data_IF_651749789983
#
_entry.id   IF_651749789983
#
_cell.length_a   1.000
_cell.length_b   1.000
_cell.length_c   1.000
_cell.angle_alpha   90.00
_cell.angle_beta   90.00
_cell.angle_gamma   90.00
#
_symmetry.space_group_name_H-M   'P 1'
#
loop_
_entity.id
_entity.type
_entity.pdbx_description
1 polymer ?
#
# COMPACT_ATOMS: atom_id res chain seq x y z
N UNK A 1 -13.36 45.00 -53.22
CA UNK A 1 -12.88 43.82 -51.94
C UNK A 1 -13.18 42.33 -52.38
N UNK A 2 -12.22 42.19 -52.23
CA UNK A 2 -11.78 40.45 -53.12
C UNK A 2 -13.00 39.60 -51.65
N UNK A 3 -14.07 38.76 -52.00
CA UNK A 3 -14.64 37.86 -51.31
C UNK A 3 -13.68 36.73 -51.31
N UNK A 4 -12.70 36.57 -50.31
CA UNK A 4 -11.59 35.08 -50.10
C UNK A 4 -12.76 34.43 -49.35
N UNK A 5 -13.51 33.40 -49.96
CA UNK A 5 -14.16 32.54 -49.53
C UNK A 5 -13.23 31.16 -48.64
N UNK A 6 -13.86 30.77 -47.87
CA UNK A 6 -12.84 29.56 -47.45
C UNK A 6 -13.37 28.49 -48.47
N UNK A 7 -12.34 27.73 -48.99
CA UNK A 7 -12.30 26.51 -49.79
C UNK A 7 -12.43 25.15 -49.15
N UNK A 8 -13.00 24.22 -49.60
CA UNK A 8 -13.41 22.53 -48.89
C UNK A 8 -12.43 21.94 -48.64
N UNK A 9 -11.74 22.76 -49.72
CA UNK A 9 -9.86 21.64 -49.20
C UNK A 9 -9.36 22.58 -47.63
N UNK A 10 -9.33 23.64 -48.00
CA UNK A 10 -9.03 24.36 -46.73
C UNK A 10 -10.03 23.81 -45.15
N UNK A 11 -11.48 23.60 -45.23
CA UNK A 11 -12.10 23.33 -44.30
C UNK A 11 -11.80 21.55 -43.95
N UNK A 12 -11.43 20.92 -45.02
CA UNK A 12 -10.99 19.66 -44.69
C UNK A 12 -9.87 19.27 -44.57
N UNK A 13 -8.46 20.17 -44.52
CA UNK A 13 -7.68 19.48 -43.87
C UNK A 13 -7.31 20.60 -42.47
N UNK A 14 -8.38 21.61 -42.61
CA UNK A 14 -8.22 21.89 -40.45
C UNK A 14 -8.87 20.94 -40.37
N UNK A 15 -10.24 20.29 -40.41
CA UNK A 15 -10.43 19.19 -39.49
C UNK A 15 -10.24 18.25 -39.20
N UNK A 16 -9.45 17.63 -40.19
CA UNK A 16 -7.71 16.75 -40.31
C UNK A 16 -7.22 17.03 -39.39
N UNK A 17 -6.52 18.02 -38.88
CA UNK A 17 -5.54 18.54 -38.37
C UNK A 17 -6.25 18.65 -36.73
N UNK A 18 -7.37 19.48 -36.87
CA UNK A 18 -7.88 19.62 -35.92
C UNK A 18 -8.35 17.91 -34.81
N UNK A 19 -8.89 16.96 -35.65
CA UNK A 19 -9.33 15.57 -35.11
C UNK A 19 -7.75 15.24 -35.31
N UNK A 20 -6.77 15.44 -35.45
CA UNK A 20 -5.61 14.70 -35.05
C UNK A 20 -5.13 15.20 -34.17
N UNK A 21 -4.99 15.75 -33.59
CA UNK A 21 -4.63 17.19 -32.24
C UNK A 21 -5.72 16.62 -30.81
N UNK A 22 -7.00 16.56 -31.34
CA UNK A 22 -7.07 16.02 -30.16
C UNK A 22 -7.53 14.84 -29.74
N UNK A 23 -7.50 13.98 -30.73
CA UNK A 23 -6.72 12.33 -30.69
C UNK A 23 -5.93 12.21 -29.75
N UNK A 24 -4.37 13.27 -30.08
CA UNK A 24 -3.40 13.06 -29.51
C UNK A 24 -3.62 13.37 -28.15
N UNK A 25 -4.31 14.68 -27.78
CA UNK A 25 -4.50 15.18 -26.14
C UNK A 25 -5.85 14.29 -25.42
N UNK A 26 -6.55 13.83 -26.05
CA UNK A 26 -6.88 12.40 -25.47
C UNK A 26 -6.51 11.11 -24.94
N UNK A 27 -5.69 11.01 -25.73
CA UNK A 27 -4.49 9.79 -25.36
C UNK A 27 -3.62 10.27 -24.42
N UNK A 28 -3.33 11.45 -24.09
CA UNK A 28 -2.46 11.81 -23.60
C UNK A 28 -2.94 11.67 -21.62
N UNK A 29 -4.37 13.09 -22.10
CA UNK A 29 -5.06 12.69 -20.61
C UNK A 29 -5.34 11.45 -20.24
N UNK A 30 -5.94 10.80 -21.29
CA UNK A 30 -6.43 9.07 -20.36
C UNK A 30 -4.97 8.69 -20.01
N UNK A 31 -4.17 8.42 -20.12
CA UNK A 31 -2.41 7.53 -19.63
C UNK A 31 -2.01 8.49 -18.71
N UNK A 32 -2.23 9.59 -18.65
CA UNK A 32 -2.02 10.88 -17.36
C UNK A 32 -3.34 10.42 -16.55
N UNK A 33 -4.28 10.10 -16.45
CA UNK A 33 -5.37 9.88 -15.69
C UNK A 33 -5.58 8.56 -15.00
N UNK A 34 -4.73 7.35 -15.84
CA UNK A 34 -5.13 6.23 -15.31
C UNK A 34 -3.73 5.91 -14.53
N UNK A 35 -2.34 6.47 -14.99
CA UNK A 35 -1.13 6.67 -14.31
C UNK A 35 -1.13 7.44 -12.83
N UNK A 36 -2.28 8.29 -12.68
CA UNK A 36 -2.42 8.71 -11.51
C UNK A 36 -2.87 8.39 -10.41
N UNK A 37 -4.14 7.45 -11.37
CA UNK A 37 -4.55 6.07 -10.30
C UNK A 37 -4.00 5.19 -9.83
N UNK A 38 -3.55 4.57 -10.71
CA UNK A 38 -2.32 3.19 -9.88
C UNK A 38 -1.29 4.10 -9.19
N UNK A 39 -0.88 5.08 -9.29
CA UNK A 39 0.15 5.70 -8.14
C UNK A 39 -0.63 6.03 -6.79
N UNK A 40 -1.47 6.23 -6.98
CA UNK A 40 -2.44 6.98 -6.05
C UNK A 40 -2.94 5.31 -4.88
N UNK A 41 -3.08 4.33 -5.70
CA UNK A 41 -3.39 3.00 -4.50
C UNK A 41 -2.29 2.57 -4.18
N UNK A 42 -1.10 2.49 -4.88
CA UNK A 42 0.42 2.12 -4.08
C UNK A 42 0.32 2.85 -3.44
N UNK A 43 0.51 4.57 -3.37
CA UNK A 43 0.68 5.28 -2.42
C UNK A 43 -0.27 4.84 -1.24
N UNK A 44 -1.41 4.52 -1.12
CA UNK A 44 -2.10 4.34 -0.10
C UNK A 44 -1.69 3.04 0.68
N UNK A 45 -1.59 1.73 -0.24
CA UNK A 45 -1.03 0.98 0.37
C UNK A 45 -0.10 0.50 0.70
N UNK A 46 1.34 1.72 0.58
CA UNK A 46 2.22 2.18 1.33
C UNK A 46 1.91 3.08 2.59
N UNK A 47 0.91 3.56 2.58
CA UNK A 47 0.80 4.37 3.66
C UNK A 47 0.51 3.02 4.77
N UNK A 48 -0.65 2.51 4.44
CA UNK A 48 -1.19 1.32 5.20
C UNK A 48 -0.03 0.48 5.80
N UNK A 49 1.11 -0.03 4.92
CA UNK A 49 1.98 -0.96 5.20
C UNK A 49 3.31 -0.28 6.56
N UNK A 50 3.28 1.23 6.30
CA UNK A 50 3.83 2.41 7.05
C UNK A 50 3.59 2.81 8.02
N UNK A 51 1.99 2.42 8.07
CA UNK A 51 0.96 2.83 9.79
C UNK A 51 1.22 1.08 10.32
N UNK A 52 1.29 0.08 9.99
CA UNK A 52 1.17 -0.79 10.39
C UNK A 52 2.38 -1.49 11.09
N UNK A 53 3.30 -0.84 9.89
CA UNK A 53 4.46 -1.57 10.98
C UNK A 53 4.98 -0.35 12.22
N UNK A 54 4.90 1.01 11.92
CA UNK A 54 4.27 1.67 12.91
C UNK A 54 4.25 1.35 14.52
N UNK A 55 2.55 1.06 14.61
CA UNK A 55 2.31 0.44 15.23
C UNK A 55 2.80 -0.61 15.96
N UNK A 56 3.38 -2.02 15.45
CA UNK A 56 3.97 -2.98 16.05
C UNK A 56 5.00 -2.22 16.03
N UNK A 57 5.88 -1.46 15.99
CA UNK A 57 6.77 -0.84 16.48
C UNK A 57 6.99 -0.11 17.74
N UNK A 58 5.76 0.40 17.51
CA UNK A 58 5.46 1.09 19.30
C UNK A 58 4.86 0.45 19.71
N UNK A 59 3.89 -0.86 19.32
CA UNK A 59 4.00 -1.75 20.54
C UNK A 59 5.38 -2.64 21.53
N UNK A 60 6.42 -2.99 20.16
CA UNK A 60 7.37 -3.90 20.85
C UNK A 60 8.17 -2.63 21.33
N UNK A 61 8.55 -1.22 21.74
CA UNK A 61 8.89 -0.89 22.07
C UNK A 61 8.26 0.23 23.35
N UNK A 62 6.78 -0.07 23.31
CA UNK A 62 5.80 0.99 24.24
C UNK A 62 5.85 0.63 25.85
N UNK A 63 6.27 0.14 26.40
CA UNK A 63 6.63 -0.13 27.88
C UNK A 63 8.03 -0.34 28.46
N UNK A 64 8.37 0.77 28.79
CA UNK A 64 9.71 1.07 30.14
C UNK A 64 10.75 0.01 29.65
N UNK A 65 11.83 0.44 29.74
CA UNK A 65 13.40 0.22 30.07
C UNK A 65 13.58 -0.54 31.03
N UNK A 66 12.63 -0.69 31.95
CA UNK A 66 12.40 -1.28 33.72
C UNK A 66 11.96 -2.60 33.93
N UNK A 67 11.15 -3.11 33.30
CA UNK A 67 10.04 -4.16 33.08
C UNK A 67 10.35 -5.37 32.35
N UNK A 68 11.22 -6.15 32.42
CA UNK A 68 11.82 -7.27 31.45
C UNK A 68 10.71 -8.71 31.39
N UNK A 69 9.19 -8.06 30.68
CA UNK A 69 7.94 -8.95 30.66
C UNK A 69 7.32 -8.49 29.92
N UNK A 70 7.17 -7.58 29.06
CA UNK A 70 6.22 -7.09 28.62
C UNK A 70 6.12 -7.91 27.08
N UNK A 71 4.95 -8.33 26.79
CA UNK A 71 4.12 -9.59 26.09
C UNK A 71 3.31 -8.32 25.55
N UNK A 72 3.20 -8.52 23.89
CA UNK A 72 2.01 -8.53 23.34
C UNK A 72 1.38 -9.57 22.39
N UNK A 73 -0.16 -9.83 22.18
CA UNK A 73 -0.37 -10.76 21.47
C UNK A 73 -0.87 -9.67 19.96
N UNK A 74 -0.31 -10.55 18.88
CA UNK A 74 -0.59 -10.12 18.01
C UNK A 74 -1.00 -11.32 16.89
N UNK A 75 -2.15 -11.13 16.34
CA UNK A 75 -2.59 -11.82 15.42
C UNK A 75 -3.23 -10.83 14.12
N UNK A 76 -2.92 -11.83 13.21
CA UNK A 76 -3.07 -11.52 11.42
C UNK A 76 -4.03 -12.13 10.67
N UNK A 77 -5.39 -11.92 10.58
CA UNK A 77 -5.99 -12.61 9.97
C UNK A 77 -6.20 -12.30 8.11
N UNK A 78 -6.85 -13.16 7.61
CA UNK A 78 -7.10 -12.32 6.09
C UNK A 78 -7.76 -11.24 5.77
N UNK A 79 -8.41 -10.47 6.92
CA UNK A 79 -9.53 -9.37 6.60
C UNK A 79 -9.11 -8.26 7.92
N UNK A 80 -8.12 -8.60 8.85
CA UNK A 80 -8.01 -7.62 9.82
C UNK A 80 -6.74 -8.34 10.32
N UNK A 81 -6.14 -7.03 10.97
CA UNK A 81 -4.92 -7.39 12.10
C UNK A 81 -5.27 -6.65 13.31
N UNK A 82 -5.09 -7.64 14.61
CA UNK A 82 -5.54 -7.23 16.07
C UNK A 82 -3.74 -7.23 16.28
N UNK A 83 -4.19 -6.25 17.53
CA UNK A 83 -3.08 -6.12 18.66
C UNK A 83 -3.00 -6.00 19.77
N UNK A 84 -3.30 -7.03 21.12
CA UNK A 84 -4.15 -7.04 22.26
C UNK A 84 -5.54 -7.02 22.05
N UNK A 85 -6.13 -7.98 21.07
CA UNK A 85 -7.40 -7.52 21.31
C UNK A 85 -8.04 -6.34 20.44
N UNK A 86 -7.22 -5.55 20.04
CA UNK A 86 -7.56 -3.96 19.30
C UNK A 86 -7.26 -4.23 17.92
N UNK A 87 -8.23 -4.17 16.60
CA UNK A 87 -7.99 -4.18 15.83
C UNK A 87 -7.21 -2.87 15.20
N UNK A 88 -6.14 -2.99 14.60
CA UNK A 88 -5.18 -2.17 14.05
C UNK A 88 -5.81 -1.46 12.55
N UNK A 89 -6.20 -2.92 11.91
CA UNK A 89 -6.64 -2.91 10.21
C UNK A 89 -7.42 -3.35 9.63
N UNK A 90 -8.32 -3.10 9.39
CA UNK A 90 -9.02 -4.07 8.74
C UNK A 90 -9.99 -3.70 6.89
N UNK A 91 -9.14 -2.99 6.57
CA UNK A 91 -10.03 -2.19 5.17
C UNK A 91 -9.29 -3.16 3.93
N UNK A 92 -8.26 -3.92 4.50
CA UNK A 92 -7.59 -4.96 3.14
C UNK A 92 -7.27 -6.76 3.17
N UNK A 93 -7.13 -7.41 2.44
CA UNK A 93 -6.33 -8.62 2.65
C UNK A 93 -5.27 -8.71 2.91
N UNK A 94 -4.98 -9.68 3.98
CA UNK A 94 -3.60 -10.00 4.52
C UNK A 94 -3.57 -10.92 4.29
N UNK A 95 -1.77 -11.29 4.08
CA UNK A 95 -1.09 -12.81 4.01
C UNK A 95 0.48 -12.63 4.83
N UNK A 96 0.15 -12.96 5.77
CA UNK A 96 1.72 -12.69 7.15
C UNK A 96 2.44 -14.45 7.08
N UNK A 97 3.69 -14.21 7.23
CA UNK A 97 4.58 -14.96 7.65
C UNK A 97 5.10 -14.17 9.17
N UNK A 98 5.67 -14.57 10.02
CA UNK A 98 5.72 -13.82 11.35
C UNK A 98 6.89 -14.76 11.70
N UNK A 99 8.03 -14.74 11.80
CA UNK A 99 9.44 -15.71 12.43
C UNK A 99 9.60 -15.09 13.85
N UNK A 100 9.10 -15.84 14.87
CA UNK A 100 9.73 -15.24 16.21
C UNK A 100 10.13 -16.84 16.56
N UNK A 101 11.31 -16.29 17.53
CA UNK A 101 11.43 -17.62 18.78
C UNK A 101 11.97 -19.18 18.01
N UNK A 102 12.23 -18.99 16.90
CA UNK A 102 12.70 -20.25 16.09
C UNK A 102 11.42 -20.87 15.50
N UNK A 103 10.22 -20.40 15.44
CA UNK A 103 8.58 -20.39 15.25
C UNK A 103 8.64 -19.61 14.31
N UNK A 104 7.25 -20.41 12.97
CA UNK A 104 7.19 -19.71 11.95
C UNK A 104 5.65 -19.90 12.39
N UNK A 105 5.07 -17.98 12.62
CA UNK A 105 3.55 -18.27 12.28
C UNK A 105 3.01 -17.41 11.20
N UNK A 106 1.54 -18.23 10.61
CA UNK A 106 1.10 -18.01 9.42
C UNK A 106 -0.28 -16.81 9.67
N UNK A 107 -1.08 -16.78 8.40
CA UNK A 107 -2.03 -16.21 8.47
C UNK A 107 -2.94 -16.61 9.45
N UNK A 108 -3.46 -16.04 10.04
CA UNK A 108 -4.98 -16.55 11.01
C UNK A 108 -4.21 -17.01 12.50
N UNK A 109 -3.03 -17.13 12.44
CA UNK A 109 -1.99 -17.79 14.24
C UNK A 109 -1.71 -16.49 14.98
N UNK A 110 -2.26 -16.64 16.38
CA UNK A 110 -2.10 -15.76 17.50
C UNK A 110 -0.47 -16.04 17.41
N UNK A 111 0.07 -14.80 17.95
CA UNK A 111 1.52 -15.14 18.34
C UNK A 111 1.71 -14.48 19.73
N UNK A 112 2.00 -14.80 20.98
CA UNK A 112 2.21 -13.92 21.88
C UNK A 112 3.75 -13.55 21.64
N UNK A 113 4.43 -12.31 21.55
CA UNK A 113 5.33 -11.64 21.32
C UNK A 113 6.23 -11.31 22.31
N UNK A 114 7.13 -11.50 23.15
CA UNK A 114 7.91 -11.21 24.12
C UNK A 114 9.60 -10.14 23.63
N UNK A 115 9.41 -9.11 24.16
CA UNK A 115 10.21 -8.01 23.62
C UNK A 115 11.57 -8.11 23.48
N UNK A 116 12.31 -9.62 23.92
CA UNK A 116 13.83 -10.06 23.98
C UNK A 116 14.01 -10.34 23.24
N UNK A 117 13.34 -11.45 22.04
CA UNK A 117 13.86 -12.21 20.49
C UNK A 117 13.77 -10.92 19.65
N UNK A 118 14.40 -10.76 18.40
CA UNK A 118 13.90 -9.94 17.20
C UNK A 118 13.26 -11.03 16.67
N UNK A 119 11.79 -10.18 15.75
CA UNK A 119 10.69 -9.99 15.48
C UNK A 119 10.64 -10.10 13.75
N UNK A 120 10.81 -11.31 13.12
CA UNK A 120 10.53 -10.38 11.28
C UNK A 120 9.20 -10.50 11.00
N UNK A 121 8.73 -10.10 10.43
CA UNK A 121 7.65 -9.84 9.77
C UNK A 121 7.22 -9.54 8.42
N UNK A 122 6.77 -10.69 7.75
CA UNK A 122 6.44 -10.45 6.53
C UNK A 122 4.85 -10.19 6.17
N UNK A 123 4.41 -9.38 6.14
CA UNK A 123 3.01 -9.21 5.41
C UNK A 123 2.35 -8.56 4.33
N UNK A 124 1.58 -9.29 3.50
CA UNK A 124 1.64 -9.02 1.88
C UNK A 124 -0.41 -8.02 2.06
N UNK A 125 -0.29 -6.98 1.87
CA UNK A 125 -1.37 -6.12 1.85
C UNK A 125 -1.90 -6.59 0.43
N UNK A 126 -3.36 -6.51 0.24
CA UNK A 126 -3.66 -7.00 -0.81
C UNK A 126 -5.60 -6.41 -0.53
N UNK A 127 -5.07 -5.46 -2.11
CA UNK A 127 -6.14 -4.48 -2.78
C UNK A 127 -6.97 -4.74 -4.09
N UNK A 128 -7.95 -5.53 -4.56
CA UNK A 128 -8.13 -6.11 -6.24
C UNK A 128 -6.65 -6.79 -5.75
N UNK A 129 -6.19 -6.37 -7.36
CA UNK A 129 -5.13 -6.65 -8.26
C UNK A 129 -3.74 -6.67 -7.96
N UNK A 130 -3.96 -5.40 -6.70
CA UNK A 130 -2.88 -4.40 -6.13
C UNK A 130 -2.38 -5.11 -5.19
N UNK A 131 -1.15 -5.24 -4.94
CA UNK A 131 -0.57 -5.58 -3.53
C UNK A 131 0.69 -4.72 -3.07
N UNK A 132 1.29 -4.90 -1.59
CA UNK A 132 2.69 -4.31 -1.00
C UNK A 132 2.67 -4.95 -0.09
N UNK A 133 4.22 -5.46 0.02
CA UNK A 133 4.80 -6.40 0.94
C UNK A 133 5.56 -5.54 2.05
N UNK A 134 5.04 -5.89 3.03
CA UNK A 134 5.52 -4.77 4.32
C UNK A 134 6.92 -6.14 4.86
N UNK A 135 8.19 -5.37 4.78
CA UNK A 135 8.79 -6.66 5.59
C UNK A 135 9.89 -5.83 6.06
N UNK A 136 10.02 -5.91 7.66
CA UNK A 136 10.66 -5.31 8.98
C UNK A 136 10.76 -6.58 9.71
N UNK A 137 11.96 -5.84 10.89
CA UNK A 137 12.28 -6.83 11.87
C UNK A 137 12.70 -5.85 12.89
N UNK A 138 11.83 -6.49 13.69
CA UNK A 138 11.71 -5.59 14.99
C UNK A 138 12.56 -5.99 16.24
N UNK A 139 14.20 -5.59 16.47
CA UNK A 139 14.75 -6.01 17.15
C UNK A 139 15.34 -4.28 18.48
N UNK A 140 15.36 -5.09 19.57
CA UNK A 140 15.99 -3.94 20.11
C UNK A 140 17.82 -4.43 20.54
N UNK A 141 18.35 -3.17 19.63
CA UNK A 141 19.86 -3.13 19.60
C UNK A 141 20.53 -3.83 21.01
N UNK A 142 21.59 -4.64 20.44
CA UNK A 142 22.25 -4.92 21.74
C UNK A 142 23.29 -4.08 22.41
#
# INVERSE_FOLDING_TARGET
MKRNGFTLIELLAGLLLTTLFVTIATSIYITGFRQGEDTKKDVDLQQEANYIATILRKEYFSKNEYNSGTTYQLTIYTDKIELNGTTVSDKYNYNAEIQYDNETYETNEAIIVKNKAPVMINIKIIHGNDSYTLRTTLSRGV
#
